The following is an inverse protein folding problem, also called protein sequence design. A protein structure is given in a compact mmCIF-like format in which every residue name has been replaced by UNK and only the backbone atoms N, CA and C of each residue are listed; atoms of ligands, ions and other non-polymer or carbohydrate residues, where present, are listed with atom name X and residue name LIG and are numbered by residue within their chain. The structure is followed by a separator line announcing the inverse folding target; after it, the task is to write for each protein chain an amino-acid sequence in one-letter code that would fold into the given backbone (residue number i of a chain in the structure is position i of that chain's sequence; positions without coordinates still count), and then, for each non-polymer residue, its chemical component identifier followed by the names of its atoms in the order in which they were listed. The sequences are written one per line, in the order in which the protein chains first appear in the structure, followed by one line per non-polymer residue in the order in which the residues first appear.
data_IF_220192405232
#
_entry.id   IF_220192405232
#
_cell.length_a   1.000
_cell.length_b   1.000
_cell.length_c   1.000
_cell.angle_alpha   90.00
_cell.angle_beta   90.00
_cell.angle_gamma   90.00
#
_symmetry.space_group_name_H-M   'P 1'
#
loop_
_entity.id
_entity.type
_entity.pdbx_description
1 polymer ?
#
# COMPACT_ATOMS: atom_id res chain seq x y z
N UNK A 1 -20.11 -23.84 -7.88
CA UNK A 1 -19.68 -22.89 -6.68
C UNK A 1 -18.03 -22.71 -6.71
N UNK A 2 -17.04 -23.55 -7.25
CA UNK A 2 -15.53 -23.54 -6.91
C UNK A 2 -15.17 -22.64 -8.06
N UNK A 3 -15.90 -22.20 -9.56
CA UNK A 3 -15.62 -21.31 -9.66
C UNK A 3 -15.69 -19.82 -9.61
N UNK A 4 -17.24 -19.16 -9.15
CA UNK A 4 -17.10 -17.62 -8.41
C UNK A 4 -15.72 -17.49 -7.25
N UNK A 5 -15.46 -18.81 -6.48
CA UNK A 5 -14.61 -18.41 -5.51
C UNK A 5 -13.42 -18.44 -5.96
N UNK A 6 -12.73 -19.19 -7.02
CA UNK A 6 -11.92 -18.72 -7.82
C UNK A 6 -11.54 -17.32 -8.50
N UNK A 7 -12.35 -17.00 -8.94
CA UNK A 7 -12.70 -15.80 -9.65
C UNK A 7 -12.46 -14.94 -8.41
N UNK A 8 -13.33 -14.52 -6.99
CA UNK A 8 -13.21 -13.53 -5.78
C UNK A 8 -11.83 -13.51 -5.08
N UNK A 9 -10.85 -15.11 -5.26
CA UNK A 9 -9.82 -15.38 -5.07
C UNK A 9 -8.47 -14.80 -6.25
N UNK A 10 -8.77 -14.96 -7.44
CA UNK A 10 -8.01 -14.29 -8.39
C UNK A 10 -8.12 -12.44 -8.27
N UNK A 11 -9.52 -12.01 -8.28
CA UNK A 11 -9.49 -10.71 -8.17
C UNK A 11 -8.63 -9.95 -7.14
N UNK A 12 -8.78 -10.72 -5.31
CA UNK A 12 -8.53 -10.97 -4.65
C UNK A 12 -7.02 -10.06 -4.76
N UNK A 13 -6.10 -11.36 -5.10
CA UNK A 13 -4.56 -11.66 -5.24
C UNK A 13 -4.06 -10.24 -6.05
N UNK A 14 -5.16 -10.35 -7.33
CA UNK A 14 -4.36 -9.36 -8.60
C UNK A 14 -4.83 -8.20 -7.81
N UNK A 15 -5.48 -7.54 -6.84
CA UNK A 15 -5.71 -6.58 -6.72
C UNK A 15 -4.86 -6.12 -4.84
N UNK A 16 -4.48 -7.04 -4.68
CA UNK A 16 -3.25 -6.86 -3.19
C UNK A 16 -2.00 -6.87 -4.10
N UNK A 17 -1.78 -7.40 -5.12
CA UNK A 17 -0.14 -7.21 -5.43
C UNK A 17 -0.42 -5.74 -6.81
N UNK A 18 -1.17 -5.36 -7.01
CA UNK A 18 -2.01 -3.82 -7.49
C UNK A 18 -1.60 -2.84 -6.40
N UNK A 19 -2.21 -3.01 -5.30
CA UNK A 19 -1.57 -2.17 -4.45
C UNK A 19 -0.38 -2.15 -4.02
N UNK A 20 0.21 -3.26 -3.65
CA UNK A 20 1.86 -3.14 -3.73
C UNK A 20 2.63 -2.51 -4.69
N UNK A 21 2.08 -2.33 -5.84
CA UNK A 21 3.12 -1.37 -6.95
C UNK A 21 2.43 -0.13 -6.95
N UNK A 22 0.85 0.20 -6.65
CA UNK A 22 0.20 1.39 -6.95
C UNK A 22 0.83 2.03 -5.90
N UNK A 23 0.57 1.38 -4.45
CA UNK A 23 0.73 2.26 -3.24
C UNK A 23 1.41 1.92 -2.38
N UNK A 24 2.17 1.16 -2.18
CA UNK A 24 3.57 1.10 -1.49
C UNK A 24 4.49 1.85 -2.19
N UNK A 25 4.48 1.63 -3.22
CA UNK A 25 5.77 1.66 -4.00
C UNK A 25 5.88 3.38 -4.14
N UNK A 26 5.02 4.27 -4.45
CA UNK A 26 4.68 5.32 -4.68
C UNK A 26 5.31 5.95 -3.33
N UNK A 27 4.21 5.76 -1.85
CA UNK A 27 4.61 6.07 -0.42
C UNK A 27 5.75 5.76 -0.16
N UNK A 28 6.71 4.82 -0.63
CA UNK A 28 8.10 4.79 0.18
C UNK A 28 9.08 6.05 -1.14
N UNK A 29 8.86 5.84 -2.33
CA UNK A 29 9.31 7.30 -3.54
C UNK A 29 9.60 8.43 -2.47
N UNK A 30 7.91 8.75 -2.27
CA UNK A 30 7.95 9.91 -1.89
C UNK A 30 8.49 10.19 -0.45
N UNK A 31 8.29 9.03 0.71
CA UNK A 31 8.94 9.25 1.78
C UNK A 31 9.98 9.54 1.67
N UNK A 32 11.18 8.72 0.64
CA UNK A 32 12.62 8.89 0.84
C UNK A 32 12.92 10.36 0.11
N UNK A 33 12.49 11.17 -0.62
CA UNK A 33 12.05 12.38 -1.09
C UNK A 33 12.11 13.19 -0.18
N UNK A 34 11.59 12.99 0.83
CA UNK A 34 11.06 13.98 1.80
C UNK A 34 12.17 14.09 3.27
N UNK A 35 12.09 12.44 3.73
CA UNK A 35 13.13 12.29 4.65
C UNK A 35 13.65 10.85 4.50
N UNK A 36 15.11 10.89 3.92
CA UNK A 36 15.72 9.75 3.75
C UNK A 36 16.63 9.06 5.15
N UNK A 37 16.08 9.77 6.18
CA UNK A 37 16.50 9.18 7.68
C UNK A 37 15.07 8.54 8.15
N UNK A 38 14.26 8.48 7.49
CA UNK A 38 12.97 7.91 8.35
C UNK A 38 13.15 6.00 8.49
N UNK A 39 13.26 5.68 9.78
CA UNK A 39 13.26 4.22 9.14
C UNK A 39 12.68 3.89 8.66
N UNK A 40 11.19 3.67 8.25
CA UNK A 40 10.42 3.10 7.68
C UNK A 40 11.21 3.23 5.76
N UNK A 41 11.78 4.41 5.29
CA UNK A 41 12.67 4.50 4.35
C UNK A 41 13.41 3.27 4.62
N UNK A 42 14.69 3.58 5.40
CA UNK A 42 15.95 2.65 5.68
C UNK A 42 15.31 1.24 5.66
N UNK A 43 14.27 1.36 6.49
CA UNK A 43 14.08 -0.74 6.08
C UNK A 43 12.79 -0.72 5.82
N UNK A 44 12.60 -0.23 4.31
CA UNK A 44 11.48 -0.50 3.49
C UNK A 44 10.87 -1.63 3.73
N UNK A 45 12.00 -2.54 3.24
CA UNK A 45 11.41 -4.08 2.85
C UNK A 45 10.74 -4.83 4.41
N UNK A 46 11.03 -4.41 5.68
CA UNK A 46 10.22 -4.45 6.82
C UNK A 46 8.86 -4.05 6.69
N UNK A 47 8.47 -2.79 6.11
CA UNK A 47 7.55 -1.47 5.97
C UNK A 47 6.75 -2.17 4.90
N UNK A 48 7.41 -2.83 3.91
CA UNK A 48 6.32 -3.60 2.87
C UNK A 48 5.77 -4.48 3.35
N UNK A 49 6.67 -5.72 4.13
CA UNK A 49 5.83 -6.50 5.08
C UNK A 49 4.89 -6.28 5.53
N UNK A 50 4.90 -5.52 6.54
CA UNK A 50 4.02 -4.74 7.31
C UNK A 50 2.70 -4.51 6.50
N UNK A 51 2.96 -3.63 5.84
CA UNK A 51 1.92 -3.31 4.68
C UNK A 51 1.34 -4.07 3.95
N UNK A 52 2.64 -5.08 3.35
CA UNK A 52 2.04 -6.26 2.88
C UNK A 52 0.98 -7.25 3.36
N UNK A 53 1.22 -7.32 4.35
CA UNK A 53 0.29 -8.30 5.47
C UNK A 53 -0.78 -7.61 5.83
N UNK A 54 -0.87 -5.58 6.01
CA UNK A 54 -1.91 -5.25 6.35
C UNK A 54 -2.74 -5.18 5.13
N UNK A 55 -2.52 -5.16 4.06
CA UNK A 55 -2.87 -4.73 2.90
C UNK A 55 -3.80 -5.48 2.34
N UNK A 56 -3.27 -7.19 2.68
CA UNK A 56 -3.92 -7.79 2.01
C UNK A 56 -4.92 -8.45 3.09
N UNK A 57 -5.22 -8.04 4.37
CA UNK A 57 -6.69 -7.95 4.86
C UNK A 57 -7.56 -6.80 4.56
N UNK A 58 -7.42 -6.00 3.94
CA UNK A 58 -7.89 -4.38 3.47
C UNK A 58 -7.93 -4.47 2.10
N UNK A 59 -7.81 -5.36 1.57
CA UNK A 59 -8.13 -5.35 -0.04
C UNK A 59 -9.36 -4.98 -0.45
N UNK A 60 -10.93 -5.05 0.19
CA UNK A 60 -11.45 -4.53 -0.58
C UNK A 60 -11.61 -3.03 -0.53
N UNK A 61 -11.31 -2.18 0.59
CA UNK A 61 -11.00 -1.04 0.90
C UNK A 61 -9.88 -0.75 0.21
N UNK A 62 -8.65 -1.33 0.03
CA UNK A 62 -7.53 -0.64 -0.93
C UNK A 62 -7.70 -0.80 -2.68
N UNK A 63 -9.52 -1.26 -3.09
CA UNK A 63 -9.27 -1.50 -4.21
C UNK A 63 -9.76 0.33 -4.67
N UNK A 64 -10.56 0.91 -4.04
CA UNK A 64 -10.89 2.23 -4.43
C UNK A 64 -9.21 3.11 -4.40
N UNK A 65 -8.12 3.17 -3.77
CA UNK A 65 -6.95 3.60 -3.95
C UNK A 65 -6.23 2.91 -5.06
N UNK A 66 -6.35 1.60 -5.33
CA UNK A 66 -5.57 0.69 -6.56
C UNK A 66 -6.50 1.24 -7.62
N UNK A 67 -7.77 1.29 -7.99
CA UNK A 67 -8.20 1.63 -9.13
C UNK A 67 -8.30 2.82 -9.69
N UNK A 68 -8.23 4.13 -8.77
CA UNK A 68 -8.49 5.32 -9.40
C UNK A 68 -7.43 6.15 -8.56
N UNK A 69 -6.95 6.80 -9.26
CA UNK A 69 -5.45 7.73 -9.20
C UNK A 69 -6.10 8.91 -8.64
N UNK A 70 -7.50 9.78 -8.24
CA UNK A 70 -7.29 10.80 -7.20
C UNK A 70 -7.17 9.87 -5.83
N UNK A 71 -7.63 8.90 -5.65
CA UNK A 71 -8.30 8.11 -4.20
C UNK A 71 -6.67 7.61 -4.02
N UNK A 72 -6.12 7.40 -5.08
CA UNK A 72 -4.50 6.92 -4.54
C UNK A 72 -3.95 7.79 -4.05
N UNK A 73 -3.80 9.45 -4.75
CA UNK A 73 -3.18 10.10 -4.41
C UNK A 73 -3.37 10.83 -2.83
N UNK A 74 -4.58 10.55 -2.40
CA UNK A 74 -4.89 11.37 -1.28
C UNK A 74 -4.49 10.14 -0.23
N UNK A 75 -4.66 8.53 -0.45
CA UNK A 75 -4.36 7.77 0.63
C UNK A 75 -2.81 8.10 0.57
N UNK A 76 -2.10 7.84 -0.70
CA UNK A 76 -0.14 7.79 -0.44
C UNK A 76 0.41 9.09 0.52
N UNK A 77 -0.62 10.57 0.32
CA UNK A 77 -0.61 11.66 0.80
C UNK A 77 -0.56 11.40 2.82
N UNK A 78 -1.71 11.13 2.61
CA UNK A 78 -2.34 10.51 4.11
C UNK A 78 -1.28 9.55 4.85
N UNK A 79 -0.97 8.45 4.06
CA UNK A 79 0.35 7.41 4.49
C UNK A 79 0.92 8.07 4.65
N UNK A 80 2.42 8.69 3.91
CA UNK A 80 3.33 9.38 4.16
C UNK A 80 3.36 10.05 5.24
N UNK A 81 2.46 11.54 5.35
CA UNK A 81 2.59 12.35 6.15
C UNK A 81 2.75 12.03 7.87
N UNK A 82 1.69 10.35 7.68
CA UNK A 82 1.40 9.71 8.97
C UNK A 82 2.93 8.78 9.25
N UNK A 83 3.89 8.55 8.19
CA UNK A 83 5.25 8.16 8.49
C UNK A 83 6.23 9.23 9.09
N UNK A 84 5.50 10.28 8.37
CA UNK A 84 6.92 11.54 8.92
C UNK A 84 6.10 12.03 10.29
N UNK A 85 5.27 11.49 10.83
CA UNK A 85 4.55 12.11 12.21
C UNK A 85 4.59 11.29 13.05
N UNK A 86 5.90 9.95 12.55
CA UNK A 86 6.02 8.99 13.57
C UNK A 86 7.28 8.85 14.09
N UNK A 87 7.26 9.97 15.17
CA UNK A 87 8.71 10.24 15.43
C UNK A 87 9.10 8.75 16.57
N UNK A 88 10.09 8.17 16.07
CA UNK A 88 10.23 7.19 17.13
C UNK A 88 11.53 7.35 18.23
#
# INVERSE_FOLDING_TARGET
MESTYNIIFAVWLTTWVMVQWRVFMPSIIILGKMDNSNPSYRWWPAAWLIFGIGSFMTVPVMLLPCLNDEYRDIFVKGYVNNLLKIEL
#
